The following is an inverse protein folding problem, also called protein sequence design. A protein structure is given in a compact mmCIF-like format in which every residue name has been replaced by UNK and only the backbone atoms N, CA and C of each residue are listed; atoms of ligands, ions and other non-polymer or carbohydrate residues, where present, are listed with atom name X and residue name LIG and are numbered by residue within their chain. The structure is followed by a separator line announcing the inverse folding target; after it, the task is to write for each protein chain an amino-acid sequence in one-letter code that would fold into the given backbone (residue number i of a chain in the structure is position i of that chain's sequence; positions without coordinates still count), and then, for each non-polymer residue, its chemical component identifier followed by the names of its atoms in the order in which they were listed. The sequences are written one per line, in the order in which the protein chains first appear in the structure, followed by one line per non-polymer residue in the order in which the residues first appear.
data_IF_033258950785
#
_entry.id   IF_033258950785
#
_cell.length_a   1.000
_cell.length_b   1.000
_cell.length_c   1.000
_cell.angle_alpha   90.00
_cell.angle_beta   90.00
_cell.angle_gamma   90.00
#
_symmetry.space_group_name_H-M   'P 1'
#
loop_
_entity.id
_entity.type
_entity.pdbx_description
1 polymer ?
#
# COMPACT_ATOMS: atom_id res chain seq x y z
N UNK A 1 27.60 60.92 32.40
CA UNK A 1 27.90 60.55 31.14
C UNK A 1 27.25 58.47 30.98
N UNK A 2 26.48 59.01 30.28
CA UNK A 2 25.73 57.36 30.13
C UNK A 2 26.04 56.94 29.72
N UNK A 3 27.09 55.69 29.42
CA UNK A 3 27.45 55.70 27.94
C UNK A 3 26.76 53.63 27.87
N UNK A 4 25.26 54.09 27.28
CA UNK A 4 24.29 52.61 26.92
C UNK A 4 25.02 51.79 26.17
N UNK A 5 25.46 51.09 26.67
CA UNK A 5 25.87 49.25 25.97
C UNK A 5 24.71 48.40 25.36
N UNK A 6 24.32 48.60 24.28
CA UNK A 6 23.69 47.69 23.12
C UNK A 6 24.25 46.82 22.87
N UNK A 7 23.20 46.22 24.16
CA UNK A 7 23.74 44.42 23.53
C UNK A 7 22.96 43.55 22.26
N UNK A 8 23.43 43.66 21.21
CA UNK A 8 22.97 43.19 20.26
C UNK A 8 22.74 41.35 20.10
N UNK A 9 21.57 41.34 20.78
CA UNK A 9 21.08 39.59 20.97
C UNK A 9 20.76 39.19 19.66
N UNK A 10 22.02 38.51 18.66
CA UNK A 10 21.71 37.86 17.55
C UNK A 10 21.02 36.37 18.00
N UNK A 11 19.87 36.41 17.78
CA UNK A 11 19.10 35.73 17.84
C UNK A 11 19.39 34.48 16.61
N UNK A 12 20.37 33.28 16.27
CA UNK A 12 20.25 32.76 15.31
C UNK A 12 19.62 31.72 15.65
N UNK A 13 17.93 31.68 14.77
CA UNK A 13 17.41 30.54 14.75
C UNK A 13 17.84 29.61 13.87
N UNK A 14 18.43 28.68 14.24
CA UNK A 14 18.82 27.70 13.44
C UNK A 14 17.47 26.69 12.90
N UNK A 15 16.88 27.12 12.24
CA UNK A 15 16.32 26.25 11.48
C UNK A 15 16.59 25.38 11.20
N UNK A 16 15.97 23.71 12.24
CA UNK A 16 16.66 22.40 11.34
C UNK A 16 15.37 22.07 10.80
N UNK A 17 15.36 22.08 9.29
CA UNK A 17 15.00 21.24 8.67
C UNK A 17 15.11 19.61 9.09
N UNK A 18 14.09 19.34 9.39
CA UNK A 18 13.81 18.02 9.56
C UNK A 18 13.46 17.33 8.27
N UNK A 19 13.98 17.26 7.42
CA UNK A 19 14.18 16.31 6.28
C UNK A 19 13.69 15.03 6.55
N UNK A 20 12.40 14.87 6.69
CA UNK A 20 12.27 13.14 6.55
C UNK A 20 12.00 12.90 5.69
N UNK A 21 12.97 12.15 5.29
CA UNK A 21 12.94 11.02 4.38
C UNK A 21 12.30 10.02 4.95
N UNK A 22 10.76 10.21 4.81
CA UNK A 22 9.76 9.26 4.67
C UNK A 22 9.91 8.63 3.47
N UNK A 23 10.54 7.36 3.14
CA UNK A 23 10.68 6.40 2.62
C UNK A 23 9.67 5.56 3.01
N UNK A 24 8.10 5.89 3.04
CA UNK A 24 7.72 5.02 3.58
C UNK A 24 7.45 3.82 2.99
N UNK A 25 8.30 2.72 3.11
CA UNK A 25 7.96 1.26 2.40
C UNK A 25 6.52 0.68 2.03
N UNK A 26 6.23 0.56 0.93
CA UNK A 26 4.73 -0.08 0.36
C UNK A 26 4.26 -1.21 0.87
N UNK A 27 3.47 -1.23 2.30
CA UNK A 27 3.31 -2.45 2.75
C UNK A 27 2.27 -3.05 2.27
N UNK A 28 2.72 -4.54 1.97
CA UNK A 28 1.60 -5.45 0.86
C UNK A 28 0.32 -5.81 1.91
N UNK A 29 -0.94 -5.55 1.62
CA UNK A 29 -2.26 -5.88 2.55
C UNK A 29 -2.07 -7.28 2.57
N UNK A 30 -2.75 -7.84 3.55
CA UNK A 30 -2.87 -9.06 4.41
C UNK A 30 -4.08 -9.58 3.84
N UNK A 31 -4.58 -10.93 3.54
CA UNK A 31 -5.90 -10.98 3.17
C UNK A 31 -5.77 -11.88 5.03
N UNK A 32 -6.93 -11.58 5.25
CA UNK A 32 -7.55 -12.49 6.69
C UNK A 32 -8.11 -12.80 6.92
N UNK A 33 -9.24 -13.65 5.78
CA UNK A 33 -10.03 -14.15 5.23
C UNK A 33 -10.20 -15.57 4.74
N UNK A 34 -10.92 -16.34 4.28
CA UNK A 34 -11.22 -17.22 3.75
C UNK A 34 -12.33 -17.73 3.09
N UNK A 35 -12.05 -17.81 1.81
CA UNK A 35 -13.57 -18.53 1.06
C UNK A 35 -13.67 -19.80 1.62
N UNK A 36 -15.33 -19.71 1.41
CA UNK A 36 -15.69 -21.51 1.88
C UNK A 36 -15.95 -21.78 0.19
N UNK A 37 -15.96 -22.91 0.33
CA UNK A 37 -16.45 -23.84 -0.87
C UNK A 37 -17.52 -23.68 -1.54
N UNK A 38 -18.93 -22.62 -1.07
CA UNK A 38 -19.99 -22.61 -1.71
C UNK A 38 -20.82 -23.87 -1.29
N UNK A 39 -20.13 -25.04 -1.43
CA UNK A 39 -21.05 -25.93 -1.86
C UNK A 39 -22.44 -26.19 -0.60
N UNK A 40 -22.01 -26.15 1.00
CA UNK A 40 -22.78 -26.13 2.60
C UNK A 40 -22.67 -24.80 2.66
N UNK A 41 -22.26 -23.25 1.91
CA UNK A 41 -22.27 -21.82 3.11
C UNK A 41 -23.64 -21.56 3.11
N UNK A 42 -23.62 -21.16 4.12
CA UNK A 42 -24.83 -20.00 4.11
C UNK A 42 -24.85 -18.85 3.34
N UNK A 43 -25.65 -18.21 3.33
CA UNK A 43 -26.24 -16.64 3.15
C UNK A 43 -25.14 -15.62 3.41
N UNK A 44 -25.49 -15.81 4.74
CA UNK A 44 -24.52 -15.06 6.08
C UNK A 44 -22.93 -15.25 5.77
N UNK A 45 -22.70 -16.38 5.57
CA UNK A 45 -21.37 -16.61 5.45
C UNK A 45 -20.72 -16.24 3.46
N UNK A 46 -21.07 -16.07 3.04
CA UNK A 46 -21.06 -15.37 1.30
C UNK A 46 -20.86 -14.29 1.49
N UNK A 47 -21.96 -13.86 2.29
CA UNK A 47 -21.75 -11.75 2.17
C UNK A 47 -20.78 -11.75 3.27
N UNK A 48 -19.86 -12.09 4.82
CA UNK A 48 -19.30 -12.01 5.18
C UNK A 48 -17.82 -12.00 4.05
N UNK A 49 -17.68 -13.06 3.48
CA UNK A 49 -16.52 -12.92 3.04
C UNK A 49 -16.28 -11.66 1.53
N UNK A 50 -17.78 -10.59 1.06
CA UNK A 50 -17.66 -9.83 0.43
C UNK A 50 -17.10 -8.77 1.14
N UNK A 51 -18.13 -8.62 2.35
CA UNK A 51 -17.73 -7.33 3.21
C UNK A 51 -16.18 -7.29 3.63
N UNK A 52 -15.32 -8.22 3.56
CA UNK A 52 -13.69 -8.27 3.81
C UNK A 52 -13.24 -8.49 2.66
N UNK A 53 -13.47 -8.55 1.81
CA UNK A 53 -13.19 -8.35 0.20
C UNK A 53 -12.85 -7.03 -0.22
N UNK A 54 -13.79 -6.52 -0.57
CA UNK A 54 -13.80 -4.80 -0.84
C UNK A 54 -12.66 -4.47 -0.34
N UNK A 55 -12.64 -4.41 0.82
CA UNK A 55 -11.16 -3.58 2.21
C UNK A 55 -10.27 -4.09 1.37
N UNK A 56 -9.87 -5.26 0.80
CA UNK A 56 -8.81 -5.42 0.56
C UNK A 56 -8.59 -5.20 -0.94
N UNK A 57 -9.33 -5.25 -1.39
CA UNK A 57 -9.51 -4.83 -3.17
C UNK A 57 -8.89 -3.61 -3.13
N UNK A 58 -10.05 -2.44 -2.10
CA UNK A 58 -9.18 -1.01 -1.73
C UNK A 58 -7.36 -0.89 -1.61
N UNK A 59 -7.37 -2.02 -0.55
CA UNK A 59 -5.98 -1.64 0.21
C UNK A 59 -4.70 -2.08 -0.84
N UNK A 60 -5.67 -2.90 -1.68
CA UNK A 60 -4.16 -3.69 -2.97
C UNK A 60 -4.37 -2.29 -4.14
N UNK A 61 -5.43 -1.53 -4.36
CA UNK A 61 -5.17 -0.64 -5.20
C UNK A 61 -4.59 0.65 -4.31
N UNK A 62 -4.79 0.64 -3.76
CA UNK A 62 -3.80 1.56 -2.35
C UNK A 62 -1.93 1.45 -2.82
N UNK A 63 -1.72 -0.01 -2.51
CA UNK A 63 -0.76 -0.82 -2.51
C UNK A 63 -0.20 -0.18 -3.79
N UNK A 64 -0.99 -0.60 -4.65
CA UNK A 64 -0.15 -0.39 -6.53
C UNK A 64 0.36 0.97 -6.74
N UNK A 65 -0.66 1.82 -6.17
CA UNK A 65 -0.38 3.62 -5.86
C UNK A 65 0.75 4.10 -5.28
N UNK A 66 0.84 3.41 -4.07
CA UNK A 66 2.54 3.51 -3.53
C UNK A 66 3.53 3.37 -4.16
N UNK A 67 3.95 1.88 -5.00
CA UNK A 67 4.26 1.47 -5.75
C UNK A 67 4.78 2.05 -7.08
N UNK A 68 3.91 2.96 -7.74
CA UNK A 68 3.78 3.66 -8.71
C UNK A 68 4.70 5.29 -8.31
N UNK A 69 4.29 5.41 -6.90
CA UNK A 69 4.73 6.28 -6.25
C UNK A 69 6.72 6.29 -5.88
N UNK A 70 6.74 5.04 -5.31
CA UNK A 70 8.32 4.58 -5.33
C UNK A 70 8.95 4.76 -6.35
N UNK A 71 7.97 4.06 -8.07
CA UNK A 71 9.10 4.28 -9.12
C UNK A 71 9.51 5.69 -9.46
N UNK A 72 8.60 6.47 -9.30
CA UNK A 72 8.81 7.33 -9.61
C UNK A 72 10.06 8.28 -8.94
N UNK A 73 9.89 8.30 -7.32
CA UNK A 73 11.53 8.60 -6.82
C UNK A 73 12.80 8.46 -6.87
N UNK A 74 12.76 6.82 -7.71
CA UNK A 74 13.79 6.39 -7.79
C UNK A 74 14.57 7.39 -9.27
N UNK A 75 15.77 7.84 -8.89
CA UNK A 75 16.72 8.86 -9.70
C UNK A 75 16.98 8.06 -11.24
N UNK A 76 16.90 8.65 -12.16
CA UNK A 76 16.67 8.25 -13.35
C UNK A 76 18.51 7.47 -13.89
N UNK A 77 19.57 8.32 -13.50
CA UNK A 77 21.11 7.98 -13.06
C UNK A 77 21.39 7.03 -11.98
N UNK A 78 20.61 6.22 -11.34
CA UNK A 78 20.73 5.74 -10.46
C UNK A 78 21.59 4.24 -11.27
N UNK A 79 23.21 3.66 -10.46
CA UNK A 79 23.56 2.66 -10.98
C UNK A 79 22.50 1.41 -11.12
N UNK A 80 21.53 1.51 -9.84
CA UNK A 80 21.14 0.09 -9.80
C UNK A 80 19.27 0.31 -10.83
N UNK A 81 19.10 1.35 -11.60
CA UNK A 81 17.60 1.68 -12.03
C UNK A 81 16.62 0.76 -12.67
N UNK A 82 17.44 0.18 -13.21
CA UNK A 82 16.63 -0.78 -13.83
C UNK A 82 16.08 -2.56 -13.11
N UNK A 83 17.20 -2.11 -11.99
CA UNK A 83 16.90 -3.44 -10.86
C UNK A 83 15.85 -3.46 -10.07
N UNK A 84 15.54 -1.93 -10.00
CA UNK A 84 14.50 -1.59 -8.68
C UNK A 84 13.52 -1.31 -9.56
N UNK A 85 13.25 -0.66 -10.54
CA UNK A 85 11.90 -0.42 -11.33
C UNK A 85 11.51 -2.39 -11.49
N UNK A 86 12.29 -3.19 -12.60
CA UNK A 86 12.08 -4.65 -12.28
C UNK A 86 11.37 -5.04 -11.09
N UNK A 87 11.94 -5.06 -9.97
CA UNK A 87 11.70 -5.54 -8.31
C UNK A 87 9.92 -4.44 -7.74
N UNK A 88 9.82 -3.18 -8.83
CA UNK A 88 8.49 -2.61 -8.61
C UNK A 88 7.73 -3.35 -8.93
N UNK A 89 7.95 -3.35 -10.76
CA UNK A 89 6.80 -4.28 -11.95
C UNK A 89 6.50 -5.62 -11.04
N UNK A 90 7.23 -6.32 -10.29
CA UNK A 90 7.29 -7.35 -10.21
C UNK A 90 6.45 -7.50 -8.94
N UNK A 91 6.36 -6.70 -8.00
CA UNK A 91 5.56 -6.45 -6.84
C UNK A 91 3.86 -6.01 -7.61
N UNK A 92 3.72 -4.86 -8.41
CA UNK A 92 2.37 -4.75 -8.74
C UNK A 92 1.94 -5.65 -9.50
N UNK A 93 2.37 -6.92 -10.08
CA UNK A 93 2.29 -7.90 -10.99
C UNK A 93 1.64 -8.60 -10.33
N UNK A 94 2.32 -9.12 -8.95
CA UNK A 94 2.07 -10.11 -8.34
C UNK A 94 0.29 -9.89 -7.34
N UNK A 95 0.53 -8.24 -7.11
CA UNK A 95 -0.53 -8.30 -6.26
C UNK A 95 -2.19 -7.94 -7.11
N UNK A 96 -1.67 -7.95 -8.45
CA UNK A 96 -2.95 -8.17 -9.41
C UNK A 96 -3.23 -9.60 -9.86
N UNK A 97 -2.23 -10.47 -9.95
CA UNK A 97 -2.49 -11.76 -10.02
C UNK A 97 -3.27 -12.47 -8.80
N UNK A 98 -2.68 -11.88 -7.20
CA UNK A 98 -3.44 -12.34 -6.39
C UNK A 98 -4.76 -11.83 -6.21
N UNK A 99 -5.17 -11.27 -6.55
CA UNK A 99 -6.50 -10.05 -6.05
C UNK A 99 -7.19 -11.00 -7.68
N UNK A 100 -6.86 -11.03 -8.42
CA UNK A 100 -7.39 -12.17 -9.46
C UNK A 100 -7.29 -13.72 -9.35
N UNK A 101 -6.92 -14.30 -8.22
CA UNK A 101 -6.69 -15.45 -7.62
C UNK A 101 -8.05 -15.84 -6.75
N UNK A 102 -8.27 -14.43 -5.74
CA UNK A 102 -8.72 -14.55 -5.05
C UNK A 102 -10.40 -14.33 -5.79
N UNK A 103 -10.30 -13.25 -6.32
CA UNK A 103 -11.35 -13.08 -7.34
C UNK A 103 -12.16 -14.30 -8.41
N UNK A 104 -11.13 -15.40 -9.14
CA UNK A 104 -12.16 -16.50 -8.96
C UNK A 104 -12.12 -17.43 -8.25
N UNK A 105 -11.99 -17.64 -7.26
CA UNK A 105 -11.99 -18.48 -6.05
C UNK A 105 -13.36 -18.15 -5.55
N UNK A 106 -13.66 -16.71 -5.53
CA UNK A 106 -15.01 -16.38 -5.01
C UNK A 106 -15.78 -16.87 -6.11
N UNK A 107 -15.77 -16.42 -7.12
CA UNK A 107 -16.87 -16.65 -8.16
C UNK A 107 -16.91 -18.18 -8.20
N UNK A 108 -15.90 -19.64 -8.31
CA UNK A 108 -16.38 -20.84 -8.29
C UNK A 108 -17.35 -20.77 -6.58
N UNK A 109 -17.02 -20.32 -5.68
CA UNK A 109 -17.87 -20.81 -4.51
C UNK A 109 -18.99 -20.02 -4.19
N UNK A 110 -19.19 -18.65 -5.34
CA UNK A 110 -20.70 -18.53 -5.63
C UNK A 110 -21.13 -19.23 -6.51
N UNK A 111 -20.82 -19.74 -7.49
CA UNK A 111 -21.55 -21.00 -8.11
C UNK A 111 -22.04 -21.97 -7.98
N UNK A 112 -20.99 -22.72 -6.95
CA UNK A 112 -21.62 -23.77 -6.02
C UNK A 112 -22.56 -23.26 -5.14
N UNK A 113 -22.19 -21.93 -4.37
CA UNK A 113 -23.78 -21.86 -3.73
C UNK A 113 -25.02 -21.67 -4.12
N UNK A 114 -25.02 -20.91 -5.63
CA UNK A 114 -26.07 -20.82 -6.34
C UNK A 114 -26.68 -22.29 -6.69
N UNK A 115 -25.60 -23.37 -6.90
CA UNK A 115 -26.25 -24.64 -7.52
C UNK A 115 -26.73 -25.69 -6.00
N UNK A 116 -26.85 -25.25 -4.55
CA UNK A 116 -27.35 -26.22 -4.11
C UNK A 116 -28.96 -26.66 -3.77
#
# INVERSE_FOLDING_TARGET
MNKSKTIAFNLSILSILLISDVNAECIYPKKDFVIPSGTNSTKDEMLEVMDKFKPLQADLESYRSCLLEEESAIPSDAENYDELVSMIVKKHDGSIEEETAIANEWNEAVRAYNSQ
#
